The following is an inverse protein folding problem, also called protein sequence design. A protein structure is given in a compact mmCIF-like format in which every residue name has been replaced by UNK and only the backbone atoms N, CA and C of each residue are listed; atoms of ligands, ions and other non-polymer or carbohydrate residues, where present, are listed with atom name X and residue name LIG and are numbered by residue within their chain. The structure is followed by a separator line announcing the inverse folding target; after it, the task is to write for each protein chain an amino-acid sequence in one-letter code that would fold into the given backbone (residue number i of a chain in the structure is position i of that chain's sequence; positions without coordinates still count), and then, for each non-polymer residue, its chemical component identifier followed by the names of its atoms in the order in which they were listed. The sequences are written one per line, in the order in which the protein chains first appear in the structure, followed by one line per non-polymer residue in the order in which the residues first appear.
data_IF_691506134748
#
_entry.id   IF_691506134748
#
_cell.length_a   1.000
_cell.length_b   1.000
_cell.length_c   1.000
_cell.angle_alpha   90.00
_cell.angle_beta   90.00
_cell.angle_gamma   90.00
#
_symmetry.space_group_name_H-M   'P 1'
#
loop_
_entity.id
_entity.type
_entity.pdbx_description
1 polymer ?
#
# COMPACT_ATOMS: atom_id res chain seq x y z
N UNK A 1 -4.45 -17.58 97.61
CA UNK A 1 -3.72 -18.36 96.00
C UNK A 1 -4.76 -18.71 95.56
N UNK A 2 -5.14 -17.82 94.60
CA UNK A 2 -6.16 -18.52 93.62
C UNK A 2 -5.91 -19.80 92.73
N UNK A 3 -6.72 -20.70 91.99
CA UNK A 3 -5.97 -21.89 91.35
C UNK A 3 -5.94 -21.55 89.96
N UNK A 4 -4.99 -21.16 89.51
CA UNK A 4 -4.39 -20.37 88.25
C UNK A 4 -4.95 -22.56 87.34
N UNK A 5 -5.89 -22.76 87.22
CA UNK A 5 -5.83 -23.68 86.51
C UNK A 5 -7.68 -23.98 85.71
N UNK A 6 -7.25 -24.05 84.12
CA UNK A 6 -8.86 -23.95 83.35
C UNK A 6 -9.35 -25.10 83.68
N UNK A 7 -10.70 -25.00 84.13
CA UNK A 7 -11.50 -25.41 84.21
C UNK A 7 -11.50 -26.45 83.28
N UNK A 8 -11.83 -28.02 83.01
CA UNK A 8 -12.35 -28.97 82.16
C UNK A 8 -12.84 -28.27 81.09
N UNK A 9 -14.05 -27.65 81.68
CA UNK A 9 -15.19 -27.15 80.36
C UNK A 9 -14.25 -26.03 79.87
N UNK A 10 -13.78 -25.32 80.06
CA UNK A 10 -12.99 -23.89 79.47
C UNK A 10 -11.76 -24.83 78.29
N UNK A 11 -11.02 -25.95 79.38
CA UNK A 11 -10.23 -26.36 77.87
C UNK A 11 -11.11 -26.88 77.07
N UNK A 12 -12.09 -28.06 77.50
CA UNK A 12 -13.29 -28.70 76.08
C UNK A 12 -13.67 -27.37 75.02
N UNK A 13 -13.82 -25.79 76.00
CA UNK A 13 -14.40 -25.00 75.35
C UNK A 13 -13.40 -24.53 73.89
N UNK A 14 -12.37 -23.94 74.62
CA UNK A 14 -11.45 -23.63 74.02
C UNK A 14 -10.74 -24.75 72.58
N UNK A 15 -10.54 -26.04 72.90
CA UNK A 15 -10.30 -27.29 71.67
C UNK A 15 -11.45 -26.71 70.86
N UNK A 16 -12.83 -26.93 71.12
CA UNK A 16 -13.89 -26.77 69.90
C UNK A 16 -13.57 -25.41 69.12
N UNK A 17 -13.09 -24.10 69.93
CA UNK A 17 -12.94 -23.05 69.04
C UNK A 17 -11.95 -22.74 68.16
N UNK A 18 -10.96 -23.88 68.51
CA UNK A 18 -9.35 -23.64 67.65
C UNK A 18 -9.74 -24.90 66.67
N UNK A 19 -10.53 -25.88 66.74
CA UNK A 19 -10.72 -26.80 65.74
C UNK A 19 -11.65 -26.40 64.76
N UNK A 20 -12.64 -25.13 64.89
CA UNK A 20 -13.85 -24.37 64.45
C UNK A 20 -13.08 -23.62 63.33
N UNK A 21 -12.02 -22.50 63.63
CA UNK A 21 -11.24 -22.23 63.37
C UNK A 21 -10.39 -22.69 62.57
N UNK A 22 -9.48 -23.76 62.55
CA UNK A 22 -9.22 -24.66 61.96
C UNK A 22 -9.91 -25.11 60.09
N UNK A 23 -11.03 -25.71 61.10
CA UNK A 23 -12.03 -26.06 59.70
C UNK A 23 -12.61 -24.61 59.02
N UNK A 24 -13.08 -24.00 59.71
CA UNK A 24 -13.32 -22.80 58.93
C UNK A 24 -11.63 -22.14 58.11
N UNK A 25 -11.02 -22.14 58.45
CA UNK A 25 -9.09 -21.66 57.72
C UNK A 25 -9.63 -22.43 56.25
N UNK A 26 -9.29 -23.76 56.67
CA UNK A 26 -9.52 -25.00 55.55
C UNK A 26 -10.96 -25.04 54.30
N UNK A 27 -11.91 -24.64 55.12
CA UNK A 27 -13.36 -23.89 53.79
C UNK A 27 -12.91 -22.85 52.92
N UNK A 28 -11.94 -21.98 53.83
CA UNK A 28 -11.33 -20.55 53.05
C UNK A 28 -10.31 -20.96 52.02
N UNK A 29 -9.79 -21.45 52.39
CA UNK A 29 -8.52 -21.64 51.98
C UNK A 29 -9.06 -22.73 50.41
N UNK A 30 -10.12 -23.81 50.31
CA UNK A 30 -10.44 -24.19 49.16
C UNK A 30 -11.01 -23.55 48.56
N UNK A 31 -12.05 -22.51 49.12
CA UNK A 31 -13.05 -21.64 48.24
C UNK A 31 -12.26 -20.44 47.37
N UNK A 32 -10.32 -20.09 48.38
CA UNK A 32 -9.76 -19.28 47.28
C UNK A 32 -9.02 -20.19 46.15
N UNK A 33 -8.52 -21.97 46.61
CA UNK A 33 -7.79 -22.42 45.67
C UNK A 33 -9.02 -22.85 44.28
N UNK A 34 -10.15 -22.53 44.32
CA UNK A 34 -10.64 -22.92 43.37
C UNK A 34 -11.14 -21.26 42.51
N UNK A 35 -11.50 -20.73 43.70
CA UNK A 35 -10.91 -19.42 42.62
C UNK A 35 -10.23 -18.84 42.09
N UNK A 36 -8.88 -19.11 41.89
CA UNK A 36 -7.97 -19.26 41.40
C UNK A 36 -7.52 -20.20 40.25
N UNK A 37 -8.09 -21.29 40.06
CA UNK A 37 -8.49 -22.36 39.17
C UNK A 37 -9.46 -21.89 38.44
N UNK A 38 -10.21 -20.91 38.43
CA UNK A 38 -11.31 -20.40 37.92
C UNK A 38 -10.73 -18.90 37.17
N UNK A 39 -10.13 -18.57 37.93
CA UNK A 39 -8.99 -16.82 36.85
C UNK A 39 -7.80 -17.46 35.98
N UNK A 40 -7.57 -18.85 36.78
CA UNK A 40 -6.71 -18.99 35.70
C UNK A 40 -7.27 -19.57 34.24
N UNK A 41 -8.23 -20.24 34.46
CA UNK A 41 -9.07 -21.17 33.39
C UNK A 41 -9.31 -19.54 32.19
N UNK A 42 -9.87 -18.59 33.07
CA UNK A 42 -10.22 -17.33 32.23
C UNK A 42 -8.95 -16.45 31.62
N UNK A 43 -8.03 -16.66 32.57
CA UNK A 43 -6.69 -15.93 32.18
C UNK A 43 -6.38 -16.79 30.73
N UNK A 44 -6.04 -18.08 30.82
CA UNK A 44 -5.66 -19.08 29.71
C UNK A 44 -6.82 -18.44 28.44
N UNK A 45 -8.38 -18.66 28.67
CA UNK A 45 -9.41 -17.99 27.44
C UNK A 45 -8.84 -17.28 26.54
N UNK A 46 -8.61 -15.86 27.69
CA UNK A 46 -8.33 -14.61 26.69
C UNK A 46 -6.94 -14.58 26.36
N UNK A 47 -6.35 -15.12 26.76
CA UNK A 47 -4.14 -15.57 26.16
C UNK A 47 -4.73 -16.07 24.87
N UNK A 48 -5.61 -16.97 24.55
CA UNK A 48 -6.16 -17.59 23.21
C UNK A 48 -6.55 -16.57 21.89
N UNK A 49 -7.72 -15.90 22.91
CA UNK A 49 -8.52 -14.91 21.46
C UNK A 49 -7.32 -13.56 21.47
N UNK A 50 -6.84 -13.27 22.59
CA UNK A 50 -5.35 -12.35 22.35
C UNK A 50 -4.69 -13.22 20.84
N UNK A 51 -4.04 -14.18 21.06
CA UNK A 51 -3.17 -14.29 20.09
C UNK A 51 -3.77 -14.64 18.76
N UNK A 52 -5.10 -15.30 18.83
CA UNK A 52 -5.94 -15.26 17.66
C UNK A 52 -5.97 -14.32 16.38
N UNK A 53 -6.77 -13.01 17.97
CA UNK A 53 -6.57 -11.52 17.31
C UNK A 53 -5.51 -11.36 16.16
N UNK A 54 -4.57 -11.60 17.16
CA UNK A 54 -2.96 -10.97 16.75
C UNK A 54 -2.63 -11.62 15.41
N UNK A 55 -2.67 -12.92 15.28
CA UNK A 55 -2.43 -13.79 13.90
C UNK A 55 -3.40 -12.76 12.89
N UNK A 56 -4.57 -12.70 13.01
CA UNK A 56 -5.77 -12.55 12.48
C UNK A 56 -5.14 -10.84 11.94
N UNK A 57 -4.69 -10.28 12.56
CA UNK A 57 -4.18 -8.68 12.31
C UNK A 57 -2.43 -9.29 11.45
N UNK A 58 -1.86 -10.11 12.16
CA UNK A 58 -0.59 -10.24 11.09
C UNK A 58 -1.34 -10.40 9.77
N UNK A 59 -2.08 -11.60 9.49
CA UNK A 59 -2.72 -12.03 7.98
C UNK A 59 -3.25 -10.79 7.21
N UNK A 60 -4.42 -9.67 8.36
CA UNK A 60 -4.14 -8.53 7.44
C UNK A 60 -3.67 -7.24 6.91
N UNK A 61 -2.26 -7.70 7.56
CA UNK A 61 -1.18 -6.93 7.69
C UNK A 61 -0.05 -7.45 6.38
N UNK A 62 -0.31 -8.90 6.42
CA UNK A 62 0.42 -8.94 5.31
C UNK A 62 -0.25 -9.15 3.91
N UNK A 63 -1.51 -9.48 4.19
CA UNK A 63 -3.16 -9.40 3.04
C UNK A 63 -2.71 -7.64 2.17
N UNK A 64 -2.56 -6.33 3.14
CA UNK A 64 -2.10 -5.37 2.83
C UNK A 64 -1.00 -5.00 2.31
N UNK A 65 0.64 -5.63 3.06
CA UNK A 65 1.41 -5.85 2.57
C UNK A 65 1.42 -6.01 0.66
N UNK A 66 0.72 -7.18 0.64
CA UNK A 66 0.54 -7.59 -1.25
C UNK A 66 -0.77 -7.52 -1.68
N UNK A 67 -1.18 -6.15 -1.43
CA UNK A 67 -2.18 -5.35 -2.46
C UNK A 67 -1.05 -4.93 -3.06
N UNK A 68 -1.10 -4.32 -4.33
CA UNK A 68 -0.24 -4.12 -5.51
C UNK A 68 -0.06 -2.38 -5.22
N UNK A 69 0.68 -1.72 -5.62
CA UNK A 69 1.35 -0.35 -5.06
C UNK A 69 0.68 0.36 -6.05
N UNK A 70 -0.42 0.15 -6.43
CA UNK A 70 -1.26 1.16 -7.22
C UNK A 70 -2.52 1.60 -5.96
N UNK A 71 -3.07 2.84 -6.89
CA UNK A 71 -4.58 2.90 -6.28
C UNK A 71 -5.77 2.28 -7.04
N UNK A 72 -5.51 1.15 -7.79
CA UNK A 72 -6.49 1.04 -8.69
C UNK A 72 -6.62 -0.80 -8.50
N UNK A 73 -7.42 -1.57 -8.25
CA UNK A 73 -7.07 -3.20 -8.33
C UNK A 73 -7.07 -3.37 -9.82
N UNK A 74 -6.19 -4.47 -9.90
CA UNK A 74 -6.08 -5.08 -11.30
C UNK A 74 -6.74 -5.47 -12.05
N UNK A 75 -8.68 -6.12 -11.54
CA UNK A 75 -9.53 -6.07 -12.45
C UNK A 75 -9.88 -5.32 -13.20
N UNK A 76 -9.96 -3.84 -12.04
CA UNK A 76 -10.56 -2.56 -13.13
C UNK A 76 -9.31 -1.93 -13.88
N UNK A 77 -7.98 -2.18 -13.73
CA UNK A 77 -7.18 -2.13 -14.74
C UNK A 77 -7.24 -2.52 -15.77
N UNK A 78 -7.45 -3.94 -16.08
CA UNK A 78 -7.71 -4.71 -16.87
C UNK A 78 -9.06 -4.50 -17.81
N UNK A 79 -10.25 -3.77 -17.44
CA UNK A 79 -10.92 -3.22 -17.76
C UNK A 79 -11.08 -1.74 -18.43
N UNK A 80 -10.04 -1.18 -18.20
CA UNK A 80 -9.76 0.46 -19.07
C UNK A 80 -8.40 0.18 -20.12
N UNK A 81 -8.18 -0.66 -20.03
CA UNK A 81 -7.45 -1.30 -21.55
C UNK A 81 -5.68 -1.42 -21.05
N UNK A 82 -5.01 -1.23 -22.38
CA UNK A 82 -3.48 -1.60 -22.44
C UNK A 82 -2.98 -0.66 -22.08
N UNK A 83 -2.00 -0.96 -20.86
CA UNK A 83 -1.01 -0.11 -20.44
C UNK A 83 -0.03 0.24 -21.43
N UNK A 84 0.76 1.40 -21.56
CA UNK A 84 1.89 1.54 -22.14
C UNK A 84 3.16 0.80 -21.16
N UNK A 85 3.09 1.40 -19.99
CA UNK A 85 4.39 0.94 -18.92
C UNK A 85 3.29 0.00 -17.99
N UNK A 86 4.10 -0.77 -16.90
CA UNK A 86 3.60 -1.10 -15.87
C UNK A 86 3.06 -0.37 -14.59
N UNK A 87 1.96 0.27 -14.82
CA UNK A 87 1.62 1.22 -13.43
C UNK A 87 0.88 2.19 -13.88
N UNK A 88 1.37 2.46 -15.36
CA UNK A 88 0.52 3.77 -16.34
C UNK A 88 -0.47 4.83 -15.38
N UNK A 89 -1.74 3.79 -15.19
CA UNK A 89 -2.73 4.47 -15.24
C UNK A 89 -3.18 4.62 -13.22
N UNK A 90 -2.09 3.99 -12.40
CA UNK A 90 -1.91 4.58 -11.49
C UNK A 90 -1.07 6.16 -11.10
N UNK A 91 -0.29 6.13 -12.38
CA UNK A 91 0.66 7.31 -12.32
C UNK A 91 -0.20 8.46 -12.61
N UNK A 92 -1.09 8.02 -13.76
CA UNK A 92 -1.64 9.44 -14.68
C UNK A 92 -3.11 9.45 -13.25
N UNK A 93 -3.81 8.73 -12.58
CA UNK A 93 -4.15 9.47 -11.57
C UNK A 93 -3.64 9.79 -10.35
N UNK A 94 -2.69 9.66 -10.16
CA UNK A 94 -1.83 10.30 -8.89
C UNK A 94 -1.86 11.65 -9.40
N UNK A 95 -1.32 11.79 -10.61
CA UNK A 95 -1.27 13.40 -11.30
C UNK A 95 -2.32 14.08 -11.14
N UNK A 96 -3.32 13.34 -11.43
CA UNK A 96 -4.47 13.79 -11.73
C UNK A 96 -5.06 14.52 -10.20
N UNK A 97 -4.67 13.66 -9.02
CA UNK A 97 -5.02 14.00 -7.74
C UNK A 97 -4.04 14.52 -7.45
N UNK A 98 -2.91 15.11 -7.67
CA UNK A 98 -1.72 16.13 -7.47
C UNK A 98 -2.71 17.46 -7.65
N UNK A 99 -3.01 17.51 -9.30
CA UNK A 99 -3.15 18.58 -9.47
C UNK A 99 -4.65 18.96 -9.14
N UNK A 100 -5.71 18.29 -8.61
CA UNK A 100 -7.08 18.53 -7.97
C UNK A 100 -6.51 19.02 -6.39
N UNK A 101 -5.38 18.85 -6.05
CA UNK A 101 -4.96 19.04 -4.58
C UNK A 101 -4.63 20.22 -4.31
N UNK A 102 -4.18 20.87 -5.43
CA UNK A 102 -3.49 22.24 -5.83
C UNK A 102 -5.04 23.07 -5.78
N UNK A 103 -5.62 22.86 -6.34
CA UNK A 103 -6.67 23.35 -6.45
C UNK A 103 -8.01 23.50 -6.24
N UNK A 104 -8.00 22.55 -4.82
CA UNK A 104 -8.95 22.18 -4.03
C UNK A 104 -9.76 23.43 -3.33
N UNK A 105 -8.78 23.87 -2.84
CA UNK A 105 -9.68 25.98 -2.44
C UNK A 105 -10.21 26.24 -3.09
N UNK A 106 -9.78 26.49 -4.28
CA UNK A 106 -10.36 27.60 -5.36
C UNK A 106 -11.22 26.87 -5.93
N UNK A 107 -11.66 25.00 -6.28
CA UNK A 107 -12.59 24.73 -6.60
C UNK A 107 -14.34 24.33 -5.92
N UNK A 108 -13.42 24.95 -4.40
CA UNK A 108 -15.04 24.29 -3.51
C UNK A 108 -14.79 22.96 -2.65
N UNK A 109 -13.64 22.56 -2.63
CA UNK A 109 -14.03 21.09 -2.64
C UNK A 109 -14.16 20.63 -0.90
N UNK A 110 -14.88 19.92 -0.52
CA UNK A 110 -15.23 19.59 1.54
C UNK A 110 -14.42 19.22 1.78
N UNK A 111 -13.95 18.82 2.99
CA UNK A 111 -12.43 18.80 3.64
C UNK A 111 -12.42 17.28 3.96
N UNK A 112 -13.49 16.60 3.70
CA UNK A 112 -13.26 14.98 3.44
C UNK A 112 -12.82 14.65 2.08
N UNK A 113 -13.59 14.80 1.24
CA UNK A 113 -12.66 14.83 -0.26
C UNK A 113 -10.86 14.60 -0.27
N UNK A 114 -10.94 15.93 0.44
CA UNK A 114 -9.74 16.50 -0.02
C UNK A 114 -8.63 15.87 0.98
N UNK A 115 -9.30 14.89 2.26
CA UNK A 115 -8.37 13.96 2.79
C UNK A 115 -8.53 12.82 2.57
N UNK A 116 -9.62 12.40 1.73
CA UNK A 116 -9.36 11.04 1.14
C UNK A 116 -8.38 11.24 -0.14
N UNK A 117 -8.21 11.77 -0.87
CA UNK A 117 -7.64 12.55 -2.28
C UNK A 117 -5.70 12.94 -1.67
N UNK A 118 -5.55 12.94 -0.79
CA UNK A 118 -4.36 13.12 0.15
C UNK A 118 -3.90 12.12 0.69
N UNK A 119 -4.72 11.27 0.84
CA UNK A 119 -4.29 9.69 1.47
C UNK A 119 -3.54 8.83 0.29
N UNK A 120 -4.28 9.06 -0.68
CA UNK A 120 -4.91 8.57 -1.88
C UNK A 120 -3.30 8.55 -2.73
N UNK A 121 -3.49 9.83 -2.49
CA UNK A 121 -1.72 10.56 -3.42
C UNK A 121 -0.42 10.11 -1.88
N UNK A 122 -0.61 10.55 -0.58
CA UNK A 122 0.69 9.94 0.09
C UNK A 122 0.89 8.42 -0.04
N UNK A 123 0.06 7.48 -0.13
CA UNK A 123 0.10 5.88 0.06
C UNK A 123 0.55 5.34 -1.71
N UNK A 124 0.64 6.42 -2.54
CA UNK A 124 0.51 5.75 -3.57
C UNK A 124 2.34 5.95 -4.18
N UNK A 125 2.85 5.48 -4.67
CA UNK A 125 4.45 5.71 -5.64
C UNK A 125 4.23 5.79 -7.06
N UNK A 126 5.28 6.51 -7.50
CA UNK A 126 5.55 6.59 -8.88
C UNK A 126 5.99 5.38 -9.48
N UNK A 127 5.35 4.38 -10.55
CA UNK A 127 6.06 2.99 -10.82
C UNK A 127 7.55 3.39 -11.66
N UNK A 128 8.01 2.39 -11.00
CA UNK A 128 9.48 1.71 -12.15
C UNK A 128 9.12 1.96 -13.24
N UNK A 129 8.05 1.66 -13.92
CA UNK A 129 7.81 2.14 -15.71
C UNK A 129 8.06 2.83 -16.20
N UNK A 130 7.40 4.21 -15.60
CA UNK A 130 7.48 5.65 -15.63
C UNK A 130 9.16 5.76 -15.43
N UNK A 131 10.14 4.93 -14.72
CA UNK A 131 11.12 5.62 -14.65
C UNK A 131 12.18 4.85 -15.44
N UNK A 132 12.10 3.58 -16.06
CA UNK A 132 12.33 2.97 -17.25
C UNK A 132 12.24 3.74 -18.28
N UNK A 133 11.32 3.97 -18.59
CA UNK A 133 10.70 4.83 -19.83
C UNK A 133 11.04 5.85 -20.07
N UNK A 134 11.59 6.86 -19.53
CA UNK A 134 12.01 7.90 -19.56
C UNK A 134 13.39 7.84 -19.72
N UNK A 135 14.07 6.80 -18.83
CA UNK A 135 15.28 6.53 -18.66
C UNK A 135 15.64 6.23 -20.25
N UNK A 136 15.07 5.09 -20.66
CA UNK A 136 15.31 4.40 -22.18
C UNK A 136 15.16 5.43 -23.28
N UNK A 137 14.51 6.15 -23.07
CA UNK A 137 13.77 7.71 -23.99
C UNK A 137 15.10 8.42 -24.00
N UNK A 138 15.72 8.70 -22.69
CA UNK A 138 16.81 9.63 -22.59
C UNK A 138 18.12 8.97 -23.66
N UNK A 139 17.75 7.80 -22.85
CA UNK A 139 19.21 6.87 -23.89
C UNK A 139 19.18 7.03 -25.73
N UNK A 140 17.60 6.42 -25.72
CA UNK A 140 17.52 6.06 -26.92
C UNK A 140 17.84 7.37 -27.81
N UNK A 141 17.38 8.61 -27.78
CA UNK A 141 17.24 9.85 -28.53
C UNK A 141 18.55 10.44 -28.13
N UNK A 142 19.49 10.00 -27.55
CA UNK A 142 21.47 10.09 -27.54
C UNK A 142 22.01 9.61 -28.37
N UNK A 143 21.54 8.86 -28.97
CA UNK A 143 22.24 7.39 -29.73
C UNK A 143 22.28 8.19 -31.28
N UNK A 144 23.47 8.82 -31.69
CA UNK A 144 23.11 9.32 -32.99
C UNK A 144 23.07 8.97 -33.96
N UNK A 145 23.66 7.61 -34.20
CA UNK A 145 23.93 6.84 -35.18
C UNK A 145 22.62 5.93 -35.56
N UNK A 146 21.99 5.45 -34.63
CA UNK A 146 20.95 4.77 -35.03
C UNK A 146 19.78 5.66 -34.21
N UNK A 147 19.49 7.04 -33.84
CA UNK A 147 18.24 7.39 -33.51
C UNK A 147 16.91 6.98 -33.61
N UNK A 148 16.87 6.93 -34.93
CA UNK A 148 15.35 6.72 -35.89
C UNK A 148 14.98 5.17 -35.35
N UNK A 149 15.52 4.55 -34.85
CA UNK A 149 15.54 3.13 -35.13
C UNK A 149 15.50 2.47 -33.42
N UNK A 150 16.55 2.99 -32.90
CA UNK A 150 16.06 3.01 -31.37
C UNK A 150 15.10 3.90 -30.69
N UNK A 151 14.40 4.87 -31.06
CA UNK A 151 13.07 5.39 -30.59
C UNK A 151 12.11 5.05 -31.49
N UNK A 152 12.09 4.14 -32.89
CA UNK A 152 11.02 3.61 -33.30
C UNK A 152 11.02 2.09 -32.22
N UNK A 153 11.82 1.18 -32.15
CA UNK A 153 12.01 -0.22 -31.31
C UNK A 153 11.70 0.18 -29.73
N UNK A 154 11.73 1.39 -28.97
CA UNK A 154 11.43 2.21 -27.91
C UNK A 154 9.30 1.95 -27.95
N UNK A 155 9.76 2.99 -28.88
CA UNK A 155 8.09 3.28 -28.98
C UNK A 155 6.98 2.19 -29.52
N UNK A 156 7.49 1.07 -30.41
CA UNK A 156 7.23 0.02 -30.63
C UNK A 156 6.91 -1.08 -29.88
N UNK A 157 7.71 -1.01 -28.64
CA UNK A 157 7.55 -1.33 -27.52
C UNK A 157 6.47 -0.99 -26.28
N UNK A 158 6.31 -0.11 -26.51
CA UNK A 158 5.05 0.97 -25.58
C UNK A 158 3.87 1.47 -26.55
N UNK A 159 3.73 0.18 -27.40
CA UNK A 159 2.39 0.27 -27.97
C UNK A 159 1.92 1.32 -29.13
N UNK A 160 3.05 1.74 -29.91
CA UNK A 160 2.95 2.17 -31.12
C UNK A 160 3.33 1.10 -32.37
N UNK A 161 2.77 1.09 -33.38
CA UNK A 161 2.89 0.13 -35.08
C UNK A 161 3.39 1.53 -35.63
N UNK A 162 4.97 0.83 -36.82
CA UNK A 162 5.57 1.82 -37.56
C UNK A 162 4.74 1.86 -38.42
N UNK A 163 4.32 2.93 -38.89
CA UNK A 163 4.38 2.95 -40.64
C UNK A 163 5.39 3.95 -41.49
N UNK A 164 5.63 3.71 -42.06
CA UNK A 164 6.12 3.95 -43.30
C UNK A 164 5.15 4.99 -44.29
N UNK A 165 5.50 6.70 -44.02
CA UNK A 165 5.01 7.22 -44.63
C UNK A 165 5.68 8.87 -45.14
N UNK A 166 6.74 8.42 -46.27
CA UNK A 166 7.38 9.48 -46.59
C UNK A 166 9.10 9.26 -46.00
N UNK A 167 9.57 10.71 -45.86
CA UNK A 167 10.84 10.35 -45.35
C UNK A 167 11.56 10.36 -44.39
N UNK A 168 10.07 10.77 -43.65
CA UNK A 168 10.57 10.05 -41.76
C UNK A 168 9.56 9.15 -41.66
N UNK A 169 9.91 8.30 -40.75
CA UNK A 169 8.98 7.42 -40.17
C UNK A 169 7.93 7.63 -39.51
N UNK A 170 6.29 7.44 -39.38
CA UNK A 170 5.78 8.14 -38.74
C UNK A 170 5.03 6.92 -37.55
N UNK A 171 5.11 6.74 -36.20
CA UNK A 171 4.32 5.96 -35.52
C UNK A 171 3.18 6.07 -35.29
N UNK A 172 2.19 5.37 -35.48
CA UNK A 172 0.73 5.34 -34.75
C UNK A 172 0.33 4.35 -33.77
N UNK A 173 -0.60 5.25 -33.12
CA UNK A 173 -1.18 4.08 -32.09
C UNK A 173 -1.40 2.85 -31.93
N UNK A 174 -1.27 1.64 -31.71
CA UNK A 174 -2.09 0.75 -32.03
C UNK A 174 -3.27 0.70 -31.34
N UNK A 175 -3.92 -0.44 -31.82
CA UNK A 175 -5.69 -0.29 -31.30
C UNK A 175 -5.58 -0.46 -29.64
N UNK A 176 -6.59 -0.18 -28.87
CA UNK A 176 -6.53 -0.34 -27.70
C UNK A 176 -5.76 0.70 -26.71
N UNK A 177 -4.89 1.64 -27.24
CA UNK A 177 -4.17 2.93 -26.56
C UNK A 177 -5.10 4.25 -26.93
N UNK A 178 -6.00 4.33 -26.21
CA UNK A 178 -6.83 5.70 -26.40
C UNK A 178 -6.52 6.79 -26.09
N UNK A 179 -6.32 8.12 -26.25
CA UNK A 179 -5.74 9.28 -26.38
C UNK A 179 -4.38 9.77 -27.20
N UNK A 180 -3.73 8.76 -27.26
CA UNK A 180 -2.35 9.00 -27.53
C UNK A 180 -2.16 9.60 -29.06
N UNK A 181 -1.78 10.09 -29.36
CA UNK A 181 -1.31 10.98 -30.95
C UNK A 181 -0.31 10.47 -32.01
N UNK A 182 -0.08 10.37 -33.28
CA UNK A 182 0.78 9.98 -33.81
C UNK A 182 1.99 10.72 -33.66
N UNK A 183 3.11 9.44 -34.12
CA UNK A 183 4.63 10.88 -33.61
C UNK A 183 5.36 10.34 -34.95
N UNK A 184 6.07 11.42 -35.35
CA UNK A 184 7.00 11.60 -36.33
C UNK A 184 8.57 11.88 -36.22
N UNK A 185 9.30 10.79 -36.26
CA UNK A 185 10.64 10.48 -35.50
C UNK A 185 11.04 10.67 -36.77
N UNK A 186 12.30 11.85 -36.76
CA UNK A 186 13.43 12.35 -37.57
C UNK A 186 13.95 11.27 -38.32
N UNK A 187 14.38 10.89 -39.15
CA UNK A 187 15.33 9.79 -40.28
C UNK A 187 16.67 10.18 -39.62
N UNK A 188 16.61 11.26 -39.72
CA UNK A 188 18.54 12.15 -39.53
C UNK A 188 18.51 12.60 -38.50
N UNK A 189 20.01 11.95 -38.06
CA UNK A 189 20.45 12.76 -36.58
C UNK A 189 21.18 14.18 -36.27
N UNK A 190 20.09 14.75 -36.00
CA UNK A 190 20.24 16.27 -35.85
C UNK A 190 21.19 16.18 -34.69
N UNK A 191 21.42 17.57 -34.63
CA UNK A 191 22.30 18.25 -33.63
C UNK A 191 21.81 17.86 -32.25
N UNK A 192 22.68 18.05 -31.01
CA UNK A 192 21.92 17.77 -29.41
C UNK A 192 20.59 18.65 -29.00
N UNK A 193 20.19 20.11 -30.04
CA UNK A 193 19.47 20.46 -29.93
C UNK A 193 18.12 19.95 -30.55
N UNK A 194 17.89 19.45 -31.71
CA UNK A 194 16.95 18.59 -32.07
C UNK A 194 16.70 17.14 -31.46
N UNK A 195 17.93 16.64 -30.96
CA UNK A 195 17.64 15.24 -30.43
C UNK A 195 16.79 15.94 -28.95
N UNK A 196 17.15 17.20 -27.99
CA UNK A 196 16.49 17.59 -27.11
C UNK A 196 14.60 17.67 -27.16
N UNK A 197 14.34 18.36 -28.92
CA UNK A 197 13.57 18.18 -28.90
C UNK A 197 12.57 17.91 -29.12
N UNK A 198 12.87 16.34 -29.67
CA UNK A 198 12.57 15.20 -30.28
C UNK A 198 12.09 14.56 -29.12
N UNK A 199 12.94 14.57 -28.08
CA UNK A 199 12.92 14.02 -26.60
C UNK A 199 11.27 14.65 -25.97
N UNK A 200 11.33 16.14 -25.70
CA UNK A 200 10.31 17.08 -25.30
C UNK A 200 8.95 16.57 -26.46
N UNK A 201 9.33 16.37 -27.38
CA UNK A 201 7.93 16.10 -28.28
C UNK A 201 7.28 14.65 -27.77
N UNK A 202 8.37 13.64 -27.87
CA UNK A 202 7.63 12.48 -27.63
C UNK A 202 7.02 12.53 -26.04
N UNK A 203 7.85 13.03 -25.38
CA UNK A 203 7.38 13.59 -23.58
C UNK A 203 6.02 13.91 -24.11
N UNK A 204 6.01 15.37 -24.80
CA UNK A 204 4.69 15.74 -24.45
C UNK A 204 3.56 15.18 -25.16
N UNK A 205 3.59 14.30 -26.13
CA UNK A 205 3.08 13.06 -26.45
C UNK A 205 2.21 12.27 -26.30
N UNK A 206 2.91 11.64 -25.34
CA UNK A 206 3.23 10.36 -24.54
C UNK A 206 2.18 11.09 -22.84
N UNK A 207 2.30 12.57 -22.70
CA UNK A 207 1.67 13.38 -21.66
C UNK A 207 2.75 12.95 -20.26
N UNK A 208 3.98 12.65 -20.39
CA UNK A 208 5.02 12.40 -19.36
C UNK A 208 5.23 13.46 -18.07
N UNK A 209 5.18 14.69 -18.85
CA UNK A 209 5.80 15.80 -18.20
C UNK A 209 5.10 16.03 -16.93
N UNK A 210 3.94 15.91 -16.47
CA UNK A 210 3.10 16.12 -15.48
C UNK A 210 3.28 14.77 -14.56
N UNK A 211 3.63 13.66 -14.74
CA UNK A 211 3.29 12.53 -14.03
C UNK A 211 4.40 12.85 -12.83
N UNK A 212 5.69 13.29 -12.48
CA UNK A 212 6.77 13.27 -11.64
C UNK A 212 6.07 14.18 -10.22
N UNK A 213 5.16 14.93 -10.13
CA UNK A 213 4.91 15.14 -8.84
C UNK A 213 3.55 14.11 -7.80
#
# INVERSE_FOLDING_TARGET
MAAQGWSWLELQEACLQAERRRLGQAETAALYEEELAAKDEKIAEIALERDEAREALSEMREAAAHRPEGILDAAFLERLGPEMWPGEMTDRLRAAIAYWLEHAEDEGWDSRSRAVLRQMHEKSQVSSGLRELRADLSAAVRDRNRLSQTVQRLLERHGFAAGQTGKHPKLSPRAGFAGLVPITVMSTPGDRRGQDNLRHQIENALGLKRLDD
#
